data_IF_696196986582
#
_entry.id   IF_696196986582
#
_cell.length_a   1.000
_cell.length_b   1.000
_cell.length_c   1.000
_cell.angle_alpha   90.00
_cell.angle_beta   90.00
_cell.angle_gamma   90.00
#
_symmetry.space_group_name_H-M   'P 1'
#
loop_
_entity.id
_entity.type
_entity.pdbx_description
1 polymer ?
#
# COMPACT_ATOMS: atom_id res chain seq x y z
N UNK A 1 -6.90 -9.09 -18.83
CA UNK A 1 -6.01 -9.15 -18.33
C UNK A 1 -4.45 -9.67 -19.31
N UNK A 2 -3.20 -9.34 -19.79
CA UNK A 2 -2.06 -9.44 -20.40
C UNK A 2 -1.45 -10.45 -20.00
N UNK A 3 -0.84 -10.97 -20.79
CA UNK A 3 0.06 -12.68 -20.29
C UNK A 3 1.73 -11.91 -20.06
N UNK A 4 2.02 -11.69 -19.05
CA UNK A 4 3.59 -11.00 -18.37
C UNK A 4 5.05 -12.14 -18.25
N UNK A 5 5.87 -12.32 -18.63
CA UNK A 5 6.22 -13.20 -17.94
C UNK A 5 7.36 -12.48 -16.96
N UNK A 6 7.47 -12.88 -15.93
CA UNK A 6 8.18 -12.34 -14.83
C UNK A 6 8.93 -13.14 -13.43
N UNK A 7 9.94 -13.30 -13.80
CA UNK A 7 10.85 -14.00 -12.80
C UNK A 7 10.92 -13.65 -11.02
N UNK A 8 10.15 -14.51 -10.53
CA UNK A 8 9.80 -14.05 -8.89
C UNK A 8 10.59 -15.43 -8.47
N UNK A 9 10.93 -14.95 -6.87
CA UNK A 9 11.43 -15.73 -5.94
C UNK A 9 10.44 -16.73 -5.68
N UNK A 10 10.32 -18.47 -5.67
CA UNK A 10 9.44 -18.91 -5.56
C UNK A 10 9.61 -19.30 -3.84
N UNK A 11 10.30 -19.01 -2.95
CA UNK A 11 10.45 -19.21 -1.45
C UNK A 11 9.63 -17.86 -1.29
N UNK A 12 9.32 -16.34 -1.67
CA UNK A 12 8.91 -15.64 -1.03
C UNK A 12 7.38 -15.95 -1.51
N UNK A 13 7.35 -16.34 -2.92
CA UNK A 13 5.86 -16.89 -3.12
C UNK A 13 5.12 -18.16 -2.42
N UNK A 14 6.34 -18.80 -1.76
CA UNK A 14 5.23 -20.07 -0.99
C UNK A 14 4.93 -19.52 -0.01
N UNK A 15 5.77 -18.65 1.10
CA UNK A 15 5.41 -18.11 2.24
C UNK A 15 4.83 -17.21 1.93
N UNK A 16 4.26 -16.29 1.10
CA UNK A 16 2.76 -15.69 0.45
C UNK A 16 1.82 -16.66 0.70
N UNK A 17 1.58 -17.64 -0.12
CA UNK A 17 0.52 -18.37 -0.09
C UNK A 17 0.29 -19.66 1.08
N UNK A 18 1.13 -19.68 1.44
CA UNK A 18 0.85 -20.58 3.23
C UNK A 18 0.52 -19.28 3.98
N UNK A 19 0.57 -18.40 3.90
CA UNK A 19 0.07 -17.29 5.14
C UNK A 19 -1.29 -16.76 4.82
N UNK A 20 -1.41 -16.81 3.49
CA UNK A 20 -2.85 -15.87 3.13
C UNK A 20 -3.71 -17.37 2.47
N UNK A 21 -3.26 -18.71 2.74
CA UNK A 21 -4.19 -19.91 2.08
C UNK A 21 -4.28 -19.86 0.32
N UNK A 22 -3.59 -19.59 -0.11
CA UNK A 22 -3.77 -18.50 -1.86
C UNK A 22 -3.33 -20.23 -2.47
N UNK A 23 -4.43 -20.20 -3.40
CA UNK A 23 -4.08 -21.61 -4.36
C UNK A 23 -3.22 -21.78 -5.19
N UNK A 24 -2.84 -20.62 -5.73
CA UNK A 24 -1.81 -20.61 -6.80
C UNK A 24 -0.69 -19.22 -6.54
N UNK A 25 0.28 -19.46 -7.23
CA UNK A 25 1.10 -18.21 -7.27
C UNK A 25 0.39 -17.18 -7.83
N UNK A 26 -0.21 -17.33 -9.15
CA UNK A 26 -1.03 -15.89 -9.77
C UNK A 26 -1.93 -15.50 -8.95
N UNK A 27 -2.32 -15.91 -7.91
CA UNK A 27 -3.71 -15.44 -7.08
C UNK A 27 -2.13 -14.48 -6.09
N UNK A 28 -1.59 -14.99 -5.07
CA UNK A 28 -0.31 -14.42 -5.05
C UNK A 28 -0.16 -13.13 -5.33
N UNK A 29 0.08 -12.85 -6.68
CA UNK A 29 0.94 -11.94 -6.95
C UNK A 29 -0.05 -10.97 -7.46
N UNK A 30 -1.46 -11.69 -7.60
CA UNK A 30 -2.93 -10.60 -7.71
C UNK A 30 -3.19 -9.77 -6.88
N UNK A 31 -3.13 -10.49 -5.47
CA UNK A 31 -3.30 -10.14 -4.05
C UNK A 31 -2.47 -9.53 -3.53
N UNK A 32 -1.21 -9.19 -3.72
CA UNK A 32 0.19 -8.48 -3.60
C UNK A 32 -0.33 -7.08 -4.27
N UNK A 33 -0.66 -7.17 -5.52
CA UNK A 33 -0.90 -6.32 -5.97
C UNK A 33 -2.03 -5.15 -6.11
N UNK A 34 -3.08 -5.54 -5.77
CA UNK A 34 -4.36 -4.89 -4.89
C UNK A 34 -3.82 -4.63 -3.67
N UNK A 35 -3.14 -5.16 -3.04
CA UNK A 35 -2.77 -4.01 -1.80
C UNK A 35 -2.28 -3.20 -1.67
N UNK A 36 -1.05 -3.91 -2.70
CA UNK A 36 0.12 -2.08 -2.70
C UNK A 36 -0.98 -1.32 -3.20
N UNK A 37 -1.67 -1.41 -4.35
CA UNK A 37 -2.88 -0.45 -4.84
C UNK A 37 -3.27 0.29 -3.37
N UNK A 38 -3.78 -0.73 -2.91
CA UNK A 38 -4.55 0.05 -1.96
C UNK A 38 -3.86 0.74 -0.82
N UNK A 39 -2.96 0.33 -0.39
CA UNK A 39 -1.99 0.69 0.60
C UNK A 39 -1.23 2.10 0.22
N UNK A 40 -0.71 1.96 -1.82
CA UNK A 40 -0.52 3.44 -1.80
C UNK A 40 -1.37 4.58 -2.27
N UNK A 41 -2.58 4.25 -2.17
CA UNK A 41 -3.73 5.26 -2.10
C UNK A 41 -4.24 5.42 -0.79
N UNK A 42 -4.38 5.06 -0.03
CA UNK A 42 -3.56 4.95 1.40
C UNK A 42 -2.93 5.96 1.77
N UNK A 43 -1.66 5.68 1.64
CA UNK A 43 -0.72 7.15 1.58
C UNK A 43 -0.79 8.15 0.71
N UNK A 44 -1.34 8.18 -0.11
CA UNK A 44 -1.49 9.41 -0.82
C UNK A 44 -2.90 10.18 -0.18
N UNK A 45 -3.72 9.41 0.31
CA UNK A 45 -5.07 10.05 1.32
C UNK A 45 -4.37 10.82 2.31
N UNK A 46 -3.32 9.81 3.15
CA UNK A 46 -2.58 10.64 4.39
C UNK A 46 -2.02 11.46 4.30
N UNK A 47 -1.11 11.41 2.86
CA UNK A 47 -0.36 12.96 2.49
C UNK A 47 -1.03 13.68 2.26
N UNK A 48 -3.00 13.52 1.59
CA UNK A 48 -3.72 14.62 1.05
C UNK A 48 -4.03 14.79 2.29
N UNK A 49 -4.38 14.17 3.55
CA UNK A 49 -5.14 15.05 4.65
C UNK A 49 -3.71 15.84 5.39
N UNK A 50 -2.85 15.52 5.72
CA UNK A 50 -1.77 16.73 5.71
C UNK A 50 -1.14 17.71 5.65
N UNK A 51 -2.41 18.34 4.32
CA UNK A 51 -2.27 19.60 3.86
C UNK A 51 -3.56 20.62 3.59
N UNK A 52 -4.93 19.22 4.09
CA UNK A 52 -6.54 20.00 4.42
C UNK A 52 -6.10 20.63 5.90
N UNK A 53 -6.13 21.92 5.63
CA UNK A 53 -6.36 22.55 6.86
C UNK A 53 -7.81 22.46 7.22
N UNK A 54 -8.08 21.81 8.82
CA UNK A 54 -9.03 21.30 9.43
C UNK A 54 -9.86 23.32 9.74
N UNK A 55 -11.04 23.56 8.95
CA UNK A 55 -11.43 24.78 9.55
C UNK A 55 -12.23 24.70 10.81
N UNK A 56 -11.94 24.14 12.01
CA UNK A 56 -12.13 23.93 13.29
C UNK A 56 -12.00 25.26 13.80
N UNK A 57 -13.24 25.24 14.66
CA UNK A 57 -13.33 26.58 15.78
C UNK A 57 -12.47 27.69 16.29
N UNK A 58 -11.00 26.83 15.96
CA UNK A 58 -9.43 27.06 16.72
C UNK A 58 -8.39 27.14 15.25
N UNK A 59 -8.96 26.89 14.27
CA UNK A 59 -7.67 27.12 13.09
C UNK A 59 -6.73 26.53 12.94
N UNK A 60 -6.48 25.54 13.47
CA UNK A 60 -4.57 24.90 13.63
C UNK A 60 -4.33 23.86 12.35
N UNK A 61 -3.01 24.78 11.89
CA UNK A 61 -2.65 24.03 10.42
C UNK A 61 -1.50 23.02 11.47
N UNK A 62 -1.93 21.90 10.91
CA UNK A 62 -1.00 20.29 11.11
C UNK A 62 0.26 20.73 10.15
N UNK A 63 1.21 21.27 10.92
CA UNK A 63 2.71 21.43 10.46
C UNK A 63 3.07 20.21 10.31
N UNK A 64 3.78 19.74 9.58
CA UNK A 64 4.94 18.68 9.09
C UNK A 64 6.45 19.05 9.85
N UNK A 65 6.34 18.73 11.40
CA UNK A 65 7.68 19.10 12.02
C UNK A 65 8.25 18.20 12.67
N UNK A 66 8.44 16.63 12.07
CA UNK A 66 8.80 15.77 12.53
C UNK A 66 9.43 14.95 11.22
N UNK A 67 9.80 15.29 10.05
CA UNK A 67 10.49 15.20 9.14
C UNK A 67 12.01 15.59 9.07
N UNK A 68 12.66 16.39 9.89
CA UNK A 68 14.15 16.57 10.30
C UNK A 68 14.26 16.13 11.39
N UNK A 69 14.82 14.63 11.52
CA UNK A 69 16.23 14.27 11.77
C UNK A 69 16.68 12.58 11.29
#
# INVERSE_FOLDING_TARGET
>A
MSRTNIDIDDELVAIVMNRFNLPTKKSAVDMALRRLVVETDQMKLVDSIFGIGWDGPEGGRFTDELHSR
#
